data_IF_222973721151
#
_entry.id   IF_222973721151
#
_cell.length_a   1.000
_cell.length_b   1.000
_cell.length_c   1.000
_cell.angle_alpha   90.00
_cell.angle_beta   90.00
_cell.angle_gamma   90.00
#
_symmetry.space_group_name_H-M   'P 1'
#
loop_
_entity.id
_entity.type
_entity.pdbx_description
1 polymer ?
#
# COMPACT_ATOMS: atom_id res chain seq x y z
N UNK A 1 18.42 -42.79 -6.01
CA UNK A 1 18.47 -41.17 -6.37
C UNK A 1 19.86 -41.02 -6.26
N UNK A 2 19.63 -40.09 -7.62
CA UNK A 2 21.20 -39.41 -8.06
C UNK A 2 21.76 -38.57 -7.48
N UNK A 3 23.48 -39.04 -6.73
CA UNK A 3 23.71 -37.80 -5.84
C UNK A 3 24.26 -37.01 -6.26
N UNK A 4 24.00 -37.04 -7.87
CA UNK A 4 24.39 -35.38 -8.86
C UNK A 4 23.11 -34.51 -8.48
N UNK A 5 21.87 -35.12 -8.30
CA UNK A 5 20.81 -33.98 -7.73
C UNK A 5 20.44 -33.44 -6.47
N UNK A 6 21.46 -34.06 -5.75
CA UNK A 6 21.46 -33.94 -4.20
C UNK A 6 22.68 -32.75 -4.63
N UNK A 7 23.79 -32.93 -4.80
CA UNK A 7 24.75 -32.02 -5.25
C UNK A 7 23.96 -30.33 -6.02
N UNK A 8 23.20 -30.80 -7.04
CA UNK A 8 22.92 -29.92 -7.94
C UNK A 8 21.82 -28.88 -7.12
N UNK A 9 21.09 -29.46 -5.98
CA UNK A 9 20.16 -28.78 -5.36
C UNK A 9 20.76 -28.11 -4.73
N UNK A 10 21.58 -28.13 -3.65
CA UNK A 10 22.81 -27.88 -2.65
C UNK A 10 23.76 -26.62 -3.06
N UNK A 11 23.93 -26.47 -4.60
CA UNK A 11 24.51 -25.81 -5.51
C UNK A 11 23.67 -24.59 -6.05
N UNK A 12 22.39 -24.69 -6.46
CA UNK A 12 21.61 -24.37 -6.66
C UNK A 12 20.95 -23.27 -5.24
N UNK A 13 20.88 -23.24 -4.27
CA UNK A 13 20.59 -22.94 -2.87
C UNK A 13 21.62 -22.37 -2.50
N UNK A 14 22.85 -22.50 -2.77
CA UNK A 14 24.02 -21.50 -2.17
C UNK A 14 24.42 -20.70 -3.48
N UNK A 15 23.75 -20.42 -4.67
CA UNK A 15 24.24 -19.27 -5.68
C UNK A 15 22.96 -18.75 -6.05
N UNK A 16 21.85 -18.89 -5.72
CA UNK A 16 21.11 -18.22 -5.88
C UNK A 16 20.96 -16.38 -5.03
N UNK A 17 20.78 -15.58 -5.85
CA UNK A 17 20.79 -14.06 -4.41
C UNK A 17 19.03 -13.87 -4.41
N UNK A 18 19.02 -14.56 -3.59
CA UNK A 18 17.85 -14.51 -3.63
C UNK A 18 17.11 -13.35 -2.40
N UNK A 19 17.30 -12.38 -3.04
CA UNK A 19 16.80 -11.44 -2.54
C UNK A 19 15.13 -10.60 -2.55
N UNK A 20 15.03 -10.50 -1.08
CA UNK A 20 13.18 -9.81 -1.22
C UNK A 20 12.98 -8.66 -2.14
N UNK A 21 12.60 -8.70 -3.01
CA UNK A 21 11.68 -7.41 -3.73
C UNK A 21 11.28 -6.59 -2.57
N UNK A 22 9.98 -6.85 -1.92
CA UNK A 22 9.12 -6.14 -1.13
C UNK A 22 8.97 -6.62 0.06
N UNK A 23 8.79 -6.15 0.82
CA UNK A 23 8.12 -6.59 2.16
C UNK A 23 6.72 -5.78 1.91
N UNK A 24 5.45 -6.39 1.92
CA UNK A 24 3.96 -5.41 2.08
C UNK A 24 3.96 -5.66 3.39
N UNK A 25 2.84 -4.51 4.09
CA UNK A 25 2.06 -4.86 5.28
C UNK A 25 1.32 -4.12 4.99
N UNK A 26 -0.51 -5.10 4.68
CA UNK A 26 -1.98 -4.63 4.49
C UNK A 26 -2.52 -4.39 5.68
N UNK A 27 -3.17 -3.38 5.57
CA UNK A 27 -4.03 -2.59 6.97
C UNK A 27 -5.34 -2.34 6.51
N UNK A 28 -6.28 -2.87 7.17
CA UNK A 28 -7.57 -2.43 7.14
C UNK A 28 -8.12 -1.35 7.42
N UNK A 29 -8.82 -0.60 6.61
CA UNK A 29 -9.38 0.89 6.90
C UNK A 29 -10.56 1.08 7.27
N UNK A 30 -11.61 0.05 7.81
CA UNK A 30 -13.08 -0.28 7.56
C UNK A 30 -13.25 0.62 8.66
N UNK A 31 -12.76 0.55 10.06
CA UNK A 31 -12.99 1.68 11.46
C UNK A 31 -12.41 2.48 11.21
N UNK A 32 -11.95 3.15 10.11
CA UNK A 32 -11.77 4.66 9.97
C UNK A 32 -12.60 5.49 9.54
N UNK A 33 -13.59 4.61 8.61
CA UNK A 33 -15.12 4.84 8.38
C UNK A 33 -15.78 6.01 8.96
N UNK A 34 -15.93 7.13 8.07
CA UNK A 34 -16.43 8.80 8.92
C UNK A 34 -17.17 9.28 8.01
N UNK A 35 -18.16 10.06 8.59
CA UNK A 35 -19.07 11.15 7.84
C UNK A 35 -18.64 12.78 7.18
N UNK A 36 -17.46 12.76 8.13
CA UNK A 36 -16.54 13.72 8.20
C UNK A 36 -15.22 13.11 7.56
N UNK A 37 -14.83 13.71 6.24
CA UNK A 37 -13.68 13.46 5.57
C UNK A 37 -12.40 13.58 6.23
N UNK A 38 -12.30 14.81 7.45
CA UNK A 38 -11.16 15.55 7.94
C UNK A 38 -10.63 14.26 9.31
N UNK A 39 -12.12 13.97 9.92
CA UNK A 39 -11.93 12.81 10.96
C UNK A 39 -11.37 11.38 10.36
N UNK A 40 -11.98 11.24 8.99
CA UNK A 40 -11.58 9.48 8.75
C UNK A 40 -10.06 10.02 8.10
N UNK A 41 -9.40 10.90 8.01
CA UNK A 41 -8.37 11.08 7.66
C UNK A 41 -7.13 11.44 8.36
N UNK A 42 -8.07 11.78 9.60
CA UNK A 42 -6.78 11.69 10.85
C UNK A 42 -6.56 10.35 11.43
N UNK A 43 -7.86 9.68 11.55
CA UNK A 43 -8.18 8.12 11.64
C UNK A 43 -7.17 7.61 10.64
N UNK A 44 -7.14 7.58 9.51
CA UNK A 44 -6.53 6.51 8.93
C UNK A 44 -4.76 7.23 8.85
N UNK A 45 -4.84 8.06 9.04
CA UNK A 45 -2.82 8.52 9.48
C UNK A 45 -2.61 7.89 10.90
N UNK A 46 -3.44 8.07 11.87
CA UNK A 46 -2.91 7.61 13.07
C UNK A 46 -2.82 6.21 13.08
N UNK A 47 -3.67 5.59 12.39
CA UNK A 47 -3.94 4.26 12.14
C UNK A 47 -2.88 3.42 11.21
N UNK A 48 -2.00 4.20 10.12
CA UNK A 48 -0.75 3.59 9.47
C UNK A 48 0.22 3.89 10.29
N UNK A 49 0.45 5.41 10.87
CA UNK A 49 1.89 5.60 11.67
C UNK A 49 1.90 4.69 13.15
N UNK A 50 0.45 4.18 14.02
CA UNK A 50 0.71 3.42 14.50
C UNK A 50 1.38 2.06 14.16
N UNK A 51 0.51 1.53 13.09
CA UNK A 51 0.50 -0.14 12.88
C UNK A 51 1.97 0.23 12.17
N UNK A 52 2.47 0.72 11.16
CA UNK A 52 3.72 -0.09 10.40
C UNK A 52 5.01 0.97 10.79
N UNK A 53 4.56 1.36 12.08
CA UNK A 53 5.78 2.68 13.17
C UNK A 53 6.98 1.82 12.95
N UNK A 54 6.64 0.13 13.35
CA UNK A 54 8.13 -0.68 13.34
C UNK A 54 8.45 -1.03 11.94
N UNK A 55 8.08 -1.20 10.98
CA UNK A 55 7.89 -1.94 9.65
C UNK A 55 9.52 -1.46 9.28
N UNK A 56 10.04 -0.54 9.01
CA UNK A 56 11.23 0.09 8.68
C UNK A 56 12.23 -0.82 8.79
N UNK A 57 11.95 -0.78 10.75
CA UNK A 57 13.68 -0.86 11.54
C UNK A 57 13.26 -2.32 11.73
N UNK A 58 12.14 -3.33 11.33
CA UNK A 58 12.14 -4.45 11.95
C UNK A 58 12.60 -5.27 10.12
N UNK A 59 12.60 -4.08 8.95
CA UNK A 59 13.13 -4.70 7.66
C UNK A 59 14.50 -4.56 7.68
N UNK A 60 15.29 -3.32 8.60
CA UNK A 60 16.42 -3.22 8.24
C UNK A 60 17.23 -4.22 9.41
N UNK A 61 16.07 -4.39 10.53
CA UNK A 61 17.01 -5.63 11.65
C UNK A 61 17.04 -7.21 10.83
N UNK A 62 15.86 -7.58 10.12
CA UNK A 62 15.91 -8.62 8.82
C UNK A 62 17.09 -8.67 7.96
N UNK A 63 17.20 -7.68 6.98
CA UNK A 63 18.76 -7.28 6.58
C UNK A 63 19.55 -7.47 7.35
N UNK A 64 19.75 -7.46 8.21
CA UNK A 64 21.42 -7.65 9.65
C UNK A 64 21.64 -9.17 9.41
N UNK A 65 20.11 -9.73 9.81
CA UNK A 65 20.63 -10.85 10.77
C UNK A 65 20.42 -11.82 9.61
N UNK A 66 19.72 -11.90 8.29
CA UNK A 66 19.69 -12.97 7.85
C UNK A 66 21.02 -12.43 6.40
N UNK A 67 21.39 -11.28 6.20
CA UNK A 67 22.06 -10.82 5.15
C UNK A 67 21.24 -11.08 3.56
N UNK A 68 19.80 -10.73 3.65
CA UNK A 68 19.19 -10.68 2.70
C UNK A 68 18.89 -9.14 2.45
N UNK A 69 19.08 -8.82 1.18
CA UNK A 69 19.25 -6.97 1.32
C UNK A 69 17.29 -7.17 0.92
N UNK A 70 16.47 -6.18 1.23
CA UNK A 70 15.11 -5.50 1.22
C UNK A 70 15.13 -4.30 0.42
N UNK A 71 14.63 -4.43 -1.10
CA UNK A 71 14.56 -3.64 -1.90
C UNK A 71 13.54 -2.73 -1.88
N UNK A 72 12.77 -3.01 -1.42
CA UNK A 72 11.15 -1.55 -1.04
C UNK A 72 10.59 -2.54 0.33
N UNK A 73 10.35 -1.12 1.17
CA UNK A 73 9.04 -1.35 1.94
C UNK A 73 7.79 -0.69 1.75
N UNK A 74 6.54 -1.57 1.40
CA UNK A 74 5.32 -0.95 1.01
C UNK A 74 4.11 -1.43 1.71
N UNK A 75 3.59 -0.42 1.99
CA UNK A 75 1.99 -0.50 2.94
C UNK A 75 1.06 -0.44 1.37
N UNK A 76 0.03 -1.62 2.05
CA UNK A 76 -1.50 -1.69 0.90
C UNK A 76 -2.72 -1.20 1.92
N UNK A 77 -3.58 -0.74 1.70
CA UNK A 77 -4.88 -0.04 2.44
C UNK A 77 -5.89 -0.76 2.20
N UNK A 78 -6.90 -1.11 2.21
CA UNK A 78 -8.81 -0.91 1.65
C UNK A 78 -8.53 0.07 0.51
N UNK A 79 -9.39 0.10 -0.03
CA UNK A 79 -9.71 1.03 -1.18
C UNK A 79 -10.23 2.03 -0.24
N UNK A 80 -9.42 2.94 -1.06
CA UNK A 80 -10.21 4.76 -0.38
C UNK A 80 -11.77 4.76 -0.97
N UNK A 81 -12.02 3.83 -2.23
CA UNK A 81 -13.64 4.49 -2.94
C UNK A 81 -14.38 3.93 -1.84
N UNK A 82 -14.47 2.81 -0.71
CA UNK A 82 -15.07 2.00 0.00
C UNK A 82 -15.35 2.97 1.24
N UNK A 83 -13.68 3.45 1.68
CA UNK A 83 -13.89 4.29 2.56
C UNK A 83 -14.41 5.88 2.43
N UNK A 84 -14.08 6.39 1.68
CA UNK A 84 -14.55 8.08 1.56
C UNK A 84 -15.73 7.97 0.92
N UNK A 85 -16.52 6.78 0.26
CA UNK A 85 -18.31 7.02 0.06
C UNK A 85 -19.09 7.56 1.10
N UNK A 86 -18.71 6.98 2.27
CA UNK A 86 -19.30 7.45 3.53
C UNK A 86 -19.08 9.29 4.05
N UNK A 87 -18.38 9.64 3.07
CA UNK A 87 -18.38 11.29 3.36
C UNK A 87 -19.39 12.14 2.56
N UNK A 88 -19.11 11.63 1.58
CA UNK A 88 -20.19 12.60 0.77
C UNK A 88 -19.48 13.70 -0.10
N UNK A 89 -17.66 13.64 0.48
CA UNK A 89 -17.26 14.80 -0.62
C UNK A 89 -17.23 14.54 -2.06
N UNK A 90 -16.91 15.89 -2.73
CA UNK A 90 -16.53 16.42 -4.27
C UNK A 90 -15.16 15.61 -4.74
N UNK A 91 -14.46 15.89 -4.25
CA UNK A 91 -13.28 15.16 -4.20
C UNK A 91 -12.08 14.30 -3.30
N UNK A 92 -11.69 13.28 -3.50
CA UNK A 92 -11.00 12.27 -2.29
C UNK A 92 -9.60 12.82 -2.31
N UNK A 93 -8.97 13.94 -2.92
CA UNK A 93 -7.62 14.32 -2.69
C UNK A 93 -6.99 14.65 -1.09
N UNK A 94 -7.96 14.93 -0.78
CA UNK A 94 -7.67 14.94 1.00
C UNK A 94 -6.89 13.40 1.46
N UNK A 95 -7.65 12.35 1.18
CA UNK A 95 -7.06 10.95 1.41
C UNK A 95 -5.76 10.56 0.86
N UNK A 96 -5.56 10.71 -0.49
CA UNK A 96 -4.54 11.12 -1.30
C UNK A 96 -2.93 11.07 -0.18
N UNK A 97 -3.40 12.64 0.08
CA UNK A 97 -2.73 13.95 0.67
C UNK A 97 -1.97 13.44 2.10
N UNK A 98 -2.92 12.26 2.09
CA UNK A 98 -2.83 11.43 3.99
C UNK A 98 -2.62 10.44 3.88
N UNK A 99 -2.65 9.46 2.91
CA UNK A 99 -2.07 8.66 2.93
C UNK A 99 -0.06 8.62 2.46
N UNK A 100 0.04 9.69 1.85
CA UNK A 100 1.05 10.53 1.38
C UNK A 100 2.25 10.73 2.22
N UNK A 101 1.17 11.71 3.06
CA UNK A 101 1.83 12.05 4.31
C UNK A 101 2.41 11.42 5.36
N UNK A 102 1.34 9.78 5.64
CA UNK A 102 1.91 8.91 6.40
C UNK A 102 3.15 7.89 5.71
N UNK A 103 2.85 7.79 4.78
CA UNK A 103 4.29 7.15 3.42
C UNK A 103 5.38 7.79 4.54
N UNK A 104 5.79 9.44 4.03
CA UNK A 104 6.78 10.14 4.09
C UNK A 104 7.11 10.03 6.11
N UNK A 105 6.13 9.70 6.81
CA UNK A 105 6.70 10.15 8.00
C UNK A 105 6.84 8.51 8.52
N UNK A 106 6.57 7.57 7.90
CA UNK A 106 7.00 6.13 8.28
C UNK A 106 8.24 5.85 7.93
N UNK A 107 9.02 6.30 6.25
CA UNK A 107 10.00 6.28 5.17
C UNK A 107 9.39 5.09 4.55
N UNK A 108 8.37 4.53 4.02
CA UNK A 108 8.22 3.64 3.35
C UNK A 108 8.29 3.93 2.57
N UNK A 109 8.50 2.82 0.67
CA UNK A 109 8.64 3.30 -0.34
C UNK A 109 7.20 3.16 -1.08
N UNK A 110 6.48 2.69 -1.01
CA UNK A 110 4.63 2.71 -1.87
C UNK A 110 3.70 2.54 -0.58
N UNK A 111 2.56 3.83 -0.81
CA UNK A 111 1.44 3.16 0.12
C UNK A 111 0.61 3.01 -1.34
N UNK A 112 -0.22 1.84 -1.39
CA UNK A 112 -1.18 1.19 -2.05
C UNK A 112 -2.26 1.28 -1.73
N UNK A 113 -3.30 1.78 -2.33
CA UNK A 113 -4.65 1.43 -1.97
C UNK A 113 -5.94 2.56 -2.20
N UNK A 114 -5.12 3.48 -2.78
CA UNK A 114 -6.07 4.77 -3.59
C UNK A 114 -6.51 4.16 -5.34
N UNK A 115 -7.75 3.38 -5.10
CA UNK A 115 -8.40 2.30 -5.82
C UNK A 115 -9.89 2.44 -5.60
N UNK A 116 -10.17 1.86 -6.91
CA UNK A 116 -12.11 1.27 -6.35
C UNK A 116 -12.07 0.07 -7.39
N UNK A 117 -13.46 -0.24 -6.93
CA UNK A 117 -13.92 -1.70 -7.49
C UNK A 117 -15.38 -1.75 -7.77
N UNK A 118 -14.92 -1.52 -9.42
CA UNK A 118 -15.40 -0.87 -10.49
C UNK A 118 -15.97 -2.61 -11.67
N UNK A 119 -16.07 -3.57 -11.21
CA UNK A 119 -16.02 -5.07 -11.86
C UNK A 119 -17.59 -5.34 -12.18
N UNK A 120 -18.26 -4.54 -11.02
CA UNK A 120 -20.05 -4.74 -11.38
C UNK A 120 -20.89 -3.41 -11.87
N UNK A 121 -19.78 -2.37 -12.54
CA UNK A 121 -20.55 -1.02 -12.62
C UNK A 121 -19.73 -0.11 -11.73
N UNK A 122 -20.44 1.45 -11.86
CA UNK A 122 -19.85 2.46 -10.81
C UNK A 122 -20.72 3.00 -10.12
N UNK A 123 -20.39 2.84 -8.60
CA UNK A 123 -21.11 3.45 -7.78
C UNK A 123 -20.41 4.72 -7.50
N UNK A 124 -21.25 5.50 -6.75
CA UNK A 124 -21.20 7.42 -6.73
C UNK A 124 -19.72 7.80 -6.16
N UNK A 125 -19.37 6.63 -5.49
CA UNK A 125 -17.15 6.78 -4.80
C UNK A 125 -16.77 6.83 -5.95
N UNK A 126 -17.02 5.39 -6.45
CA UNK A 126 -15.79 5.13 -7.70
C UNK A 126 -15.55 6.32 -8.61
N UNK A 127 -16.70 7.05 -9.04
CA UNK A 127 -16.43 7.96 -10.45
C UNK A 127 -16.12 9.21 -9.62
N UNK A 128 -16.58 9.55 -8.01
CA UNK A 128 -15.58 10.42 -7.98
C UNK A 128 -14.07 10.19 -7.22
N UNK A 129 -14.22 9.05 -7.20
CA UNK A 129 -12.11 8.95 -7.06
C UNK A 129 -11.32 8.51 -7.95
N UNK A 130 -12.09 8.09 -9.44
CA UNK A 130 -11.29 8.44 -10.64
C UNK A 130 -11.44 9.95 -10.71
N UNK A 131 -12.48 10.71 -10.46
CA UNK A 131 -12.36 12.43 -11.49
C UNK A 131 -11.42 12.71 -10.50
N UNK A 132 -10.96 12.53 -9.34
CA UNK A 132 -9.59 12.93 -8.12
C UNK A 132 -8.42 12.28 -8.47
N UNK A 133 -8.62 10.99 -9.39
CA UNK A 133 -6.57 10.70 -9.60
C UNK A 133 -6.24 11.39 -10.42
N UNK A 134 -6.18 12.57 -11.42
CA UNK A 134 -5.12 13.07 -12.04
C UNK A 134 -4.69 14.43 -11.21
N UNK A 135 -5.26 14.91 -10.05
CA UNK A 135 -5.22 15.65 -8.88
C UNK A 135 -3.82 15.14 -7.88
N UNK A 136 -4.65 14.04 -7.74
CA UNK A 136 -3.81 13.45 -6.63
C UNK A 136 -2.48 12.47 -6.93
N UNK A 137 -2.55 12.54 -7.90
CA UNK A 137 -1.23 11.96 -8.61
C UNK A 137 -0.18 13.01 -8.53
N UNK A 138 -0.74 14.70 -8.91
CA UNK A 138 0.11 15.59 -9.21
C UNK A 138 0.59 15.98 -8.22
N UNK A 139 -0.27 15.66 -7.23
CA UNK A 139 0.01 16.24 -5.61
C UNK A 139 0.71 15.02 -4.68
N UNK A 140 1.38 13.92 -5.13
CA UNK A 140 1.68 12.76 -4.24
C UNK A 140 2.81 12.46 -4.83
N UNK A 141 3.79 11.78 -4.02
CA UNK A 141 4.86 10.88 -4.61
C UNK A 141 4.81 9.57 -4.28
N UNK A 142 4.12 9.17 -3.33
CA UNK A 142 4.46 7.38 -2.55
C UNK A 142 3.00 6.89 -2.91
N UNK A 143 2.19 7.82 -3.14
CA UNK A 143 0.76 6.57 -3.52
C UNK A 143 0.62 6.49 -4.95
N UNK A 144 0.65 4.56 -4.70
CA UNK A 144 0.22 3.68 -5.69
C UNK A 144 -0.95 3.37 -6.03
N UNK A 145 -1.40 3.92 -7.64
CA UNK A 145 -2.68 3.40 -7.85
C UNK A 145 -2.58 1.98 -8.20
N UNK A 146 -4.03 1.22 -8.32
CA UNK A 146 -3.63 0.03 -8.56
C UNK A 146 -4.94 -0.09 -10.01
N UNK A 147 -4.63 -0.68 -11.02
CA UNK A 147 -5.75 -0.38 -12.27
C UNK A 147 -6.83 -1.88 -11.88
N UNK A 148 -7.38 -1.37 -11.21
CA UNK A 148 -9.05 -2.00 -11.26
C UNK A 148 -10.07 -1.52 -12.58
N UNK A 149 -9.75 -0.76 -12.82
CA UNK A 149 -10.73 0.17 -13.76
C UNK A 149 -11.25 -0.04 -15.28
N UNK A 150 -10.29 -1.22 -15.70
CA UNK A 150 -9.82 -1.15 -17.42
C UNK A 150 -10.91 -2.76 -18.02
N UNK A 151 -12.13 -2.99 -17.50
CA UNK A 151 -12.91 -3.80 -17.41
C UNK A 151 -14.24 -3.25 -16.97
N UNK A 152 -15.68 -2.70 -18.58
CA UNK A 152 -16.59 -2.55 -18.61
C UNK A 152 -16.42 -1.62 -19.97
#
# INVERSE_FOLDING_TARGET
>A
MNSQQIYETSHMISNENLGVRTITMGISLLDCIDSDSTVACQKIYNKITTKAKNLVKVGQQIEAEYGIPIANKRVTVTPISLIAVASQDHDYVKYAKTLDRAAKTLGIDFIGGYSALVQKGYQTGDRTLIASLPEALAETDFVCLSKCWFYS
#
